data_IF_291755530154
#
_entry.id   IF_291755530154
#
_cell.length_a   1.000
_cell.length_b   1.000
_cell.length_c   1.000
_cell.angle_alpha   90.00
_cell.angle_beta   90.00
_cell.angle_gamma   90.00
#
_symmetry.space_group_name_H-M   'P 1'
#
loop_
_entity.id
_entity.type
_entity.pdbx_description
1 polymer ?
#
# COMPACT_ATOMS: atom_id res chain seq x y z
N UNK A 1 3.44 -4.13 -6.34
CA UNK A 1 3.96 -3.20 -7.50
C UNK A 1 4.07 -2.49 -8.08
N UNK A 2 4.97 -1.92 -9.21
CA UNK A 2 6.13 -1.00 -9.52
C UNK A 2 5.04 -0.75 -10.80
N UNK A 3 4.33 0.20 -10.67
CA UNK A 3 3.62 1.38 -11.27
C UNK A 3 4.59 2.40 -12.77
N UNK A 4 5.94 2.52 -11.62
CA UNK A 4 6.63 3.76 -12.43
C UNK A 4 8.08 2.85 -13.10
N UNK A 5 7.70 3.13 -14.74
CA UNK A 5 8.85 2.67 -15.23
C UNK A 5 9.74 4.42 -15.73
N UNK A 6 10.96 4.24 -15.27
CA UNK A 6 11.94 5.09 -15.85
C UNK A 6 12.78 5.42 -17.44
N UNK A 7 12.59 6.20 -18.11
CA UNK A 7 12.94 6.37 -19.46
C UNK A 7 14.74 6.50 -19.43
N UNK A 8 14.85 6.15 -19.98
CA UNK A 8 16.50 5.79 -20.35
C UNK A 8 17.16 7.24 -20.76
N UNK A 9 16.57 8.45 -21.62
CA UNK A 9 16.91 9.43 -22.01
C UNK A 9 16.87 10.33 -20.88
N UNK A 10 15.69 11.33 -20.44
CA UNK A 10 15.50 12.07 -19.67
C UNK A 10 15.48 12.24 -18.33
N UNK A 11 15.51 10.97 -18.24
CA UNK A 11 15.10 10.21 -16.41
C UNK A 11 13.44 10.76 -16.31
N UNK A 12 12.71 10.66 -17.09
CA UNK A 12 11.17 10.83 -16.81
C UNK A 12 10.85 9.56 -16.44
N UNK A 13 9.56 9.70 -15.50
CA UNK A 13 8.58 8.29 -15.10
C UNK A 13 7.82 8.50 -15.67
N UNK A 14 7.40 7.46 -16.02
CA UNK A 14 6.36 6.92 -17.11
C UNK A 14 5.24 5.81 -15.71
N UNK A 15 3.69 6.42 -15.64
CA UNK A 15 2.98 5.70 -15.09
C UNK A 15 2.38 4.70 -15.78
N UNK A 16 2.69 3.22 -15.51
CA UNK A 16 1.93 2.38 -16.56
C UNK A 16 0.64 1.57 -15.87
N UNK A 17 -0.14 0.29 -16.08
CA UNK A 17 -1.16 -0.20 -15.59
C UNK A 17 -2.17 0.33 -15.25
N UNK A 18 -3.10 1.14 -16.11
CA UNK A 18 -4.09 1.95 -16.01
C UNK A 18 -5.41 1.81 -15.65
N UNK A 19 -5.28 0.09 -15.52
CA UNK A 19 -6.44 -1.00 -15.72
C UNK A 19 -7.27 -0.42 -14.90
N UNK A 20 -7.20 0.39 -13.69
CA UNK A 20 -7.82 0.38 -12.52
C UNK A 20 -8.00 2.20 -12.31
N UNK A 21 -7.88 2.95 -13.10
CA UNK A 21 -7.96 4.40 -13.60
C UNK A 21 -9.09 4.58 -13.48
N UNK A 22 -9.51 5.78 -12.40
CA UNK A 22 -10.89 6.07 -12.09
C UNK A 22 -10.94 7.35 -11.95
N UNK A 23 -12.25 8.14 -11.96
CA UNK A 23 -12.54 9.50 -10.99
C UNK A 23 -12.41 9.13 -9.71
N UNK A 24 -11.71 9.66 -8.62
CA UNK A 24 -11.65 9.99 -7.17
C UNK A 24 -11.39 10.93 -6.70
N UNK A 25 -11.06 10.43 -5.17
CA UNK A 25 -10.27 11.76 -4.37
C UNK A 25 -9.07 11.16 -4.76
N UNK A 26 -8.11 12.16 -4.51
CA UNK A 26 -6.95 12.05 -4.41
C UNK A 26 -6.22 11.15 -2.99
N UNK A 27 -6.70 10.91 -2.15
CA UNK A 27 -6.62 10.49 -0.64
C UNK A 27 -6.85 8.98 -1.06
N UNK A 28 -7.47 8.42 -1.97
CA UNK A 28 -7.58 7.05 -2.42
C UNK A 28 -6.13 6.66 -2.21
N UNK A 29 -5.05 7.43 -3.45
CA UNK A 29 -4.26 6.94 -3.68
C UNK A 29 -3.16 7.08 -2.91
N UNK A 30 -2.82 8.63 -2.21
CA UNK A 30 -2.03 8.57 -1.02
C UNK A 30 -2.28 7.56 0.09
N UNK A 31 -3.28 6.81 0.35
CA UNK A 31 -3.88 6.27 0.95
C UNK A 31 -3.06 4.78 1.56
N UNK A 32 -2.55 4.32 -0.13
CA UNK A 32 -1.97 3.00 -0.10
C UNK A 32 -0.82 2.92 0.25
N UNK A 33 -0.12 4.12 -0.01
CA UNK A 33 1.89 4.41 0.32
C UNK A 33 1.65 4.53 2.06
N UNK A 34 0.22 5.05 2.63
CA UNK A 34 0.13 5.31 4.13
C UNK A 34 -0.03 4.07 4.72
N UNK A 35 -0.66 3.24 4.47
CA UNK A 35 -0.92 1.90 4.46
C UNK A 35 0.16 1.04 4.58
N UNK A 36 0.95 1.33 3.74
CA UNK A 36 2.22 0.39 2.98
C UNK A 36 3.53 0.67 4.30
N UNK A 37 3.66 2.23 4.81
CA UNK A 37 4.19 2.51 5.56
C UNK A 37 3.66 1.91 6.93
N UNK A 38 2.34 2.49 7.48
CA UNK A 38 1.50 2.38 8.71
C UNK A 38 1.72 0.72 9.05
N UNK A 39 0.63 0.44 8.23
CA UNK A 39 0.20 -0.78 8.63
C UNK A 39 1.40 -2.34 7.94
N UNK A 40 2.08 -1.84 7.01
CA UNK A 40 2.97 -3.45 6.17
C UNK A 40 4.13 -3.15 6.22
N UNK A 41 4.74 -1.91 7.03
CA UNK A 41 5.91 -1.58 7.56
C UNK A 41 6.77 -1.70 6.40
N UNK A 42 6.89 -1.35 5.35
CA UNK A 42 7.71 -1.35 3.98
C UNK A 42 8.39 -0.26 3.94
N UNK A 43 7.53 0.90 4.88
CA UNK A 43 8.81 2.09 4.42
C UNK A 43 9.38 2.80 5.94
N UNK A 44 10.28 3.22 5.74
CA UNK A 44 11.02 4.33 7.02
C UNK A 44 10.51 5.45 7.28
N UNK A 45 10.09 5.97 8.33
CA UNK A 45 9.81 7.28 8.71
C UNK A 45 10.25 8.47 7.82
N UNK A 46 11.53 8.67 7.43
CA UNK A 46 12.10 9.30 6.77
C UNK A 46 11.85 9.42 4.99
N UNK A 47 11.62 8.34 4.54
CA UNK A 47 11.23 7.73 3.06
C UNK A 47 9.66 8.39 2.95
N UNK A 48 8.80 8.39 4.09
CA UNK A 48 7.21 8.49 4.62
C UNK A 48 7.24 10.09 4.53
N UNK A 49 8.36 11.16 5.21
CA UNK A 49 8.30 12.33 5.21
C UNK A 49 8.56 12.61 4.00
N UNK A 50 9.58 11.98 3.22
CA UNK A 50 9.98 12.69 1.92
C UNK A 50 8.73 12.32 1.20
N UNK A 51 8.33 11.49 0.82
CA UNK A 51 6.62 11.29 -0.06
C UNK A 51 5.72 12.25 0.26
N UNK A 52 5.58 12.29 1.63
CA UNK A 52 4.91 13.64 2.30
C UNK A 52 5.13 15.37 1.76
N UNK A 53 6.21 15.30 2.19
CA UNK A 53 6.74 16.50 1.50
C UNK A 53 6.82 17.11 0.08
N UNK A 54 7.36 15.80 -0.55
CA UNK A 54 6.96 15.76 -2.47
C UNK A 54 5.82 16.36 -3.33
N UNK A 55 4.89 15.74 -1.87
CA UNK A 55 3.37 15.96 -2.22
C UNK A 55 2.26 16.82 -1.81
N UNK A 56 2.97 17.49 -0.61
CA UNK A 56 2.70 18.65 0.05
C UNK A 56 1.30 18.21 0.65
N UNK A 57 0.63 17.07 1.43
CA UNK A 57 -0.18 16.80 1.98
C UNK A 57 0.25 14.89 2.97
N UNK A 58 -0.13 15.51 3.89
CA UNK A 58 -0.28 14.00 4.81
C UNK A 58 -1.34 13.50 4.83
N UNK A 59 -1.95 12.86 4.06
CA UNK A 59 -3.21 11.64 4.50
C UNK A 59 -3.53 11.24 5.65
N UNK A 60 -2.47 10.89 6.56
CA UNK A 60 -2.60 10.40 8.20
C UNK A 60 -3.35 11.35 8.82
N UNK A 61 -2.93 12.43 8.81
CA UNK A 61 -3.74 13.64 9.72
C UNK A 61 -5.45 14.13 8.87
N UNK A 62 -5.61 13.18 7.50
CA UNK A 62 -7.36 13.42 7.47
C UNK A 62 -8.19 12.49 8.04
N UNK A 63 -9.61 13.07 8.66
CA UNK A 63 -10.17 12.38 9.43
C UNK A 63 -11.06 10.76 8.50
N UNK A 64 -10.93 10.88 7.19
CA UNK A 64 -11.21 9.92 6.25
C UNK A 64 -10.25 8.33 6.02
N UNK A 65 -9.21 8.77 6.76
CA UNK A 65 -7.65 7.97 6.25
C UNK A 65 -8.02 6.82 7.02
N UNK A 66 -8.17 6.49 8.20
CA UNK A 66 -8.64 5.19 8.78
C UNK A 66 -9.78 4.09 8.15
N UNK A 67 -10.80 4.66 7.38
CA UNK A 67 -11.67 4.16 6.71
C UNK A 67 -10.60 3.56 5.39
N UNK A 68 -9.95 4.30 4.74
CA UNK A 68 -9.17 4.19 3.49
C UNK A 68 -7.98 2.82 3.89
N UNK A 69 -7.46 3.38 4.90
CA UNK A 69 -6.46 2.53 5.56
C UNK A 69 -7.01 1.13 5.81
N UNK A 70 -7.82 0.47 6.27
CA UNK A 70 -8.74 -0.65 6.57
C UNK A 70 -9.04 -1.42 5.10
N UNK A 71 -9.96 -0.28 4.28
CA UNK A 71 -9.92 -0.61 2.92
C UNK A 71 -8.68 -1.24 1.96
N UNK A 72 -7.77 -0.75 2.21
CA UNK A 72 -6.41 -1.05 1.55
C UNK A 72 -5.75 -2.13 2.24
N UNK A 73 -6.31 -2.42 3.90
CA UNK A 73 -5.27 -3.56 4.10
C UNK A 73 -6.34 -4.97 3.94
N UNK A 74 -7.27 -4.47 3.80
CA UNK A 74 -8.98 -6.12 3.03
C UNK A 74 -8.11 -6.07 1.76
N UNK A 75 -8.28 -5.00 0.91
CA UNK A 75 -7.40 -5.13 -0.52
C UNK A 75 -6.72 -5.77 -0.63
N UNK A 76 -5.35 -5.57 0.01
CA UNK A 76 -3.70 -6.53 -0.11
C UNK A 76 -4.00 -7.86 0.34
N UNK A 77 -4.91 -8.19 1.45
CA UNK A 77 -4.66 -9.28 2.33
C UNK A 77 -5.58 -10.53 1.11
N UNK A 78 -6.61 -9.88 0.80
CA UNK A 78 -8.01 -10.47 -0.34
C UNK A 78 -6.94 -10.79 -1.79
N UNK A 79 -6.25 -9.99 -2.27
CA UNK A 79 -5.46 -10.09 -3.30
C UNK A 79 -4.49 -11.67 -3.20
N UNK A 80 -3.34 -11.38 -2.20
CA UNK A 80 -2.67 -12.66 -2.13
C UNK A 80 -3.65 -13.63 -1.37
N UNK A 81 -4.75 -13.90 -1.16
CA UNK A 81 -5.56 -14.90 -0.57
C UNK A 81 -5.77 -15.93 -1.80
N UNK A 82 -5.90 -15.21 -2.90
CA UNK A 82 -6.16 -15.98 -4.19
C UNK A 82 -5.05 -16.99 -4.52
N UNK A 83 -4.10 -17.33 -3.86
CA UNK A 83 -3.08 -18.16 -3.85
C UNK A 83 -2.63 -19.41 -2.62
N UNK A 84 -3.35 -18.99 -1.76
CA UNK A 84 -3.12 -19.46 -0.52
C UNK A 84 -2.99 -20.90 -0.12
N UNK A 85 -3.51 -21.82 -1.59
CA UNK A 85 -3.76 -23.19 -1.80
C UNK A 85 -2.47 -23.80 -2.30
N UNK A 86 -2.13 -22.72 -3.19
CA UNK A 86 -0.67 -22.60 -4.17
C UNK A 86 0.34 -22.54 -3.54
N UNK A 87 0.64 -21.75 -2.30
CA UNK A 87 2.06 -21.49 -1.44
C UNK A 87 1.50 -21.40 -0.41
N UNK A 88 2.40 -22.27 0.54
CA UNK A 88 2.56 -21.87 2.15
C UNK A 88 3.40 -21.09 2.82
N UNK A 89 4.27 -20.22 1.67
CA UNK A 89 4.43 -18.96 2.45
C UNK A 89 3.69 -17.97 2.30
N UNK A 90 2.28 -17.88 1.10
CA UNK A 90 1.06 -17.19 0.99
C UNK A 90 0.48 -16.90 2.10
N UNK A 91 0.17 -18.84 2.05
CA UNK A 91 -0.87 -18.83 3.42
C UNK A 91 -0.18 -18.53 4.83
N UNK A 92 1.23 -18.06 5.07
CA UNK A 92 1.06 -17.88 6.26
C UNK A 92 1.10 -16.29 6.37
N UNK A 93 1.63 -15.89 5.18
CA UNK A 93 1.11 -14.11 5.03
C UNK A 93 -0.13 -13.35 5.26
N UNK A 94 -0.99 -14.91 4.64
CA UNK A 94 -2.58 -14.11 4.83
C UNK A 94 -2.57 -14.43 6.61
N UNK A 95 -2.38 -15.21 6.63
CA UNK A 95 -3.07 -15.87 8.42
C UNK A 95 -2.23 -14.53 9.18
N UNK A 96 -0.78 -14.06 9.14
CA UNK A 96 -0.65 -12.84 9.23
C UNK A 96 -1.16 -11.77 9.23
N UNK A 97 -1.44 -11.72 8.19
CA UNK A 97 -2.43 -10.23 7.41
C UNK A 97 -3.65 -10.16 7.91
N UNK A 98 -4.41 -11.00 8.48
CA UNK A 98 -5.64 -11.13 9.17
C UNK A 98 -5.88 -11.09 10.77
N UNK A 99 -4.42 -11.20 11.30
CA UNK A 99 -3.76 -11.57 12.40
C UNK A 99 -3.72 -9.71 13.09
N UNK A 100 -3.43 -8.68 12.06
CA UNK A 100 -2.86 -7.20 11.89
C UNK A 100 -4.39 -7.14 11.92
N UNK A 101 -4.98 -6.86 11.06
CA UNK A 101 -6.19 -6.40 10.83
C UNK A 101 -7.44 -6.63 12.17
N UNK A 102 -7.28 -8.16 12.48
CA UNK A 102 -8.31 -8.14 13.51
C UNK A 102 -7.80 -7.24 14.72
N UNK A 103 -6.36 -7.06 14.98
CA UNK A 103 -5.86 -6.55 16.52
C UNK A 103 -5.08 -5.56 16.79
N UNK A 104 -4.75 -5.04 15.11
CA UNK A 104 -4.56 -3.69 15.09
C UNK A 104 -2.78 -3.62 15.13
N UNK A 105 -2.34 -4.93 15.53
CA UNK A 105 -0.83 -4.90 15.34
C UNK A 105 -0.36 -4.89 14.03
N UNK A 106 0.56 -3.66 13.76
CA UNK A 106 1.20 -3.35 12.80
C UNK A 106 2.44 -3.88 12.18
N UNK A 107 3.29 -3.89 11.06
CA UNK A 107 4.69 -3.98 10.34
C UNK A 107 4.40 -5.75 10.33
N UNK A 108 5.40 -6.33 9.61
CA UNK A 108 6.09 -7.15 9.46
C UNK A 108 5.53 -8.08 8.00
N UNK A 109 4.59 -7.30 7.20
CA UNK A 109 3.94 -7.83 5.87
C UNK A 109 4.73 -8.05 5.24
N UNK A 110 5.31 -9.29 4.33
CA UNK A 110 6.13 -9.14 3.13
C UNK A 110 5.18 -8.62 1.83
N UNK A 111 6.27 -7.97 1.02
CA UNK A 111 5.62 -7.54 -0.11
C UNK A 111 5.73 -9.06 -1.10
N UNK A 112 4.76 -9.11 -1.72
CA UNK A 112 4.08 -10.33 -2.47
C UNK A 112 3.96 -9.68 -3.53
#
# INVERSE_FOLDING_TARGET
MNNLMRCNGDGAGVLIDLERFAWGQPEWDLAVTATEYLTAGWWNDAEYSEFVDAYGFDVTGWSGFEVLCRTHEIKMTTWIMQNIDVSVDIKEEYDRRIECIRTGAAGGWNPF
#
